data_IF_760998423145
#
_entry.id   IF_760998423145
#
_cell.length_a   1.000
_cell.length_b   1.000
_cell.length_c   1.000
_cell.angle_alpha   90.00
_cell.angle_beta   90.00
_cell.angle_gamma   90.00
#
_symmetry.space_group_name_H-M   'P 1'
#
loop_
_entity.id
_entity.type
_entity.pdbx_description
1 polymer ?
#
# COMPACT_ATOMS: atom_id res chain seq x y z
N UNK A 1 -23.93 -36.15 4.02
CA UNK A 1 -24.59 -34.47 3.82
C UNK A 1 -23.00 -33.70 3.92
N UNK A 2 -22.77 -33.34 2.57
CA UNK A 2 -23.59 -32.27 1.92
C UNK A 2 -23.33 -30.60 2.59
N UNK A 3 -21.95 -30.19 2.03
CA UNK A 3 -21.92 -29.05 1.31
C UNK A 3 -22.36 -27.43 2.37
N UNK A 4 -21.03 -26.78 2.06
CA UNK A 4 -20.96 -24.75 2.60
C UNK A 4 -20.74 -24.50 3.26
N UNK A 5 -19.69 -24.47 3.93
CA UNK A 5 -18.78 -23.43 4.85
C UNK A 5 -18.24 -21.84 3.94
N UNK A 6 -19.23 -21.45 3.20
CA UNK A 6 -19.31 -20.34 1.98
C UNK A 6 -20.08 -19.29 2.11
N UNK A 7 -20.94 -19.02 3.28
CA UNK A 7 -21.72 -18.15 2.86
C UNK A 7 -22.05 -17.19 3.87
N UNK A 8 -21.24 -17.02 5.45
CA UNK A 8 -20.99 -15.83 6.32
C UNK A 8 -20.88 -14.47 5.55
N UNK A 9 -20.15 -14.13 4.99
CA UNK A 9 -20.25 -12.82 4.25
C UNK A 9 -20.72 -12.06 3.83
N UNK A 10 -22.15 -12.62 3.18
CA UNK A 10 -23.14 -12.02 2.34
C UNK A 10 -24.52 -11.45 2.84
N UNK A 11 -24.39 -11.20 3.79
CA UNK A 11 -25.39 -10.32 4.75
C UNK A 11 -25.38 -9.14 5.66
N UNK A 12 -24.56 -8.68 4.95
CA UNK A 12 -24.09 -6.72 5.21
C UNK A 12 -25.17 -6.36 4.58
N UNK A 13 -26.09 -6.62 3.83
CA UNK A 13 -27.10 -5.97 3.03
C UNK A 13 -28.72 -6.63 3.51
N UNK A 14 -29.14 -5.67 3.66
CA UNK A 14 -31.02 -5.71 4.64
C UNK A 14 -30.68 -5.25 5.56
N UNK A 15 -31.54 -4.49 6.22
CA UNK A 15 -32.59 -3.16 6.06
C UNK A 15 -32.70 -2.32 7.27
N UNK A 16 -32.85 -1.52 6.88
CA UNK A 16 -33.64 -0.61 7.13
C UNK A 16 -34.94 -0.83 7.59
N UNK A 17 -35.32 -0.19 8.91
CA UNK A 17 -36.19 -0.14 9.58
C UNK A 17 -37.41 0.50 8.62
N UNK A 18 -38.28 -0.57 8.87
CA UNK A 18 -39.67 0.18 8.20
C UNK A 18 -40.73 0.38 9.74
N UNK A 19 -40.83 2.09 9.42
CA UNK A 19 -42.28 2.25 10.53
C UNK A 19 -42.72 3.43 9.21
N UNK A 20 -44.02 2.91 8.09
CA UNK A 20 -45.35 3.53 8.09
C UNK A 20 -45.56 5.10 7.72
N UNK A 21 -45.44 5.34 6.09
CA UNK A 21 -46.39 6.49 5.77
C UNK A 21 -46.61 7.74 6.03
N UNK A 22 -45.90 8.54 4.92
CA UNK A 22 -47.00 9.49 3.99
C UNK A 22 -46.40 10.80 3.12
N UNK A 23 -47.34 10.02 2.47
CA UNK A 23 -47.27 11.67 0.89
C UNK A 23 -46.36 11.09 0.07
N UNK A 24 -46.60 11.29 -1.19
CA UNK A 24 -46.65 11.08 -2.68
C UNK A 24 -45.81 12.51 -2.83
N UNK A 25 -45.01 12.45 -3.51
CA UNK A 25 -44.83 13.14 -5.09
C UNK A 25 -43.81 12.81 -5.98
N UNK A 26 -44.21 13.00 -7.07
CA UNK A 26 -42.93 12.68 -8.31
C UNK A 26 -41.95 14.02 -8.09
N UNK A 27 -40.55 12.96 -8.55
CA UNK A 27 -39.54 14.68 -8.61
C UNK A 27 -38.42 13.31 -9.41
N UNK A 28 -38.88 13.76 -11.07
CA UNK A 28 -37.21 13.65 -11.49
C UNK A 28 -36.46 14.99 -11.20
N UNK A 29 -35.55 14.59 -10.87
CA UNK A 29 -33.90 15.12 -10.89
C UNK A 29 -33.33 15.31 -12.20
N UNK A 30 -33.81 16.35 -13.27
CA UNK A 30 -32.61 16.16 -13.90
C UNK A 30 -31.36 17.44 -13.30
N UNK A 31 -30.06 16.32 -13.76
CA UNK A 31 -28.68 17.10 -13.36
C UNK A 31 -28.74 18.27 -13.95
N UNK A 32 -27.37 19.53 -13.49
CA UNK A 32 -27.09 20.28 -14.48
C UNK A 32 -26.13 19.96 -15.25
N UNK A 33 -26.13 20.25 -16.24
CA UNK A 33 -24.75 20.33 -17.36
C UNK A 33 -24.53 22.12 -16.79
N UNK A 34 -22.93 22.19 -16.66
CA UNK A 34 -22.50 23.66 -15.62
C UNK A 34 -21.03 23.40 -15.64
N UNK A 35 -20.53 23.76 -16.83
CA UNK A 35 -18.95 24.10 -17.56
C UNK A 35 -19.40 25.71 -16.51
N UNK A 36 -17.82 25.52 -15.75
CA UNK A 36 -17.33 26.66 -15.29
C UNK A 36 -15.46 26.32 -14.75
N UNK A 37 -15.01 27.26 -15.33
CA UNK A 37 -13.24 26.35 -15.10
C UNK A 37 -12.91 27.12 -13.55
N UNK A 38 -11.85 26.88 -13.58
CA UNK A 38 -11.16 27.13 -12.19
C UNK A 38 -11.46 26.98 -10.50
N UNK A 39 -10.84 25.61 -10.51
CA UNK A 39 -10.77 25.38 -9.20
C UNK A 39 -8.73 24.83 -9.04
N UNK A 40 -8.38 25.84 -8.35
CA UNK A 40 -7.26 25.70 -7.72
C UNK A 40 -6.57 24.53 -7.60
N UNK A 41 -4.82 24.46 -7.52
CA UNK A 41 -4.89 23.03 -7.13
C UNK A 41 -4.85 22.87 -5.27
N UNK A 42 -5.64 21.72 -5.48
CA UNK A 42 -5.46 20.81 -3.90
C UNK A 42 -5.36 19.28 -4.55
N UNK A 43 -4.10 19.22 -4.62
CA UNK A 43 -3.94 17.94 -4.95
C UNK A 43 -4.22 17.18 -3.81
N UNK A 44 -5.44 16.50 -3.89
CA UNK A 44 -5.62 15.33 -2.89
C UNK A 44 -4.65 14.20 -2.40
N UNK A 45 -3.56 14.51 -1.93
CA UNK A 45 -2.73 13.50 -1.71
C UNK A 45 -3.60 12.38 -0.95
N UNK A 46 -3.53 11.13 -1.55
CA UNK A 46 -4.02 10.24 -1.40
C UNK A 46 -3.05 9.34 -0.46
N UNK A 47 -2.69 9.86 0.45
CA UNK A 47 -1.90 9.21 1.65
C UNK A 47 -2.44 8.43 2.22
N UNK A 48 -3.20 7.40 1.72
CA UNK A 48 -4.18 6.49 2.70
C UNK A 48 -3.55 5.06 2.71
N UNK A 49 -2.60 4.56 2.02
CA UNK A 49 -1.52 3.21 1.93
C UNK A 49 -0.31 3.11 1.63
N UNK A 50 0.28 4.15 1.59
CA UNK A 50 1.59 4.46 1.20
C UNK A 50 2.24 5.31 2.69
N UNK A 51 1.74 5.92 2.90
CA UNK A 51 2.01 6.38 4.36
C UNK A 51 2.39 5.48 5.46
N UNK A 52 0.72 5.34 4.99
CA UNK A 52 1.16 3.86 6.97
C UNK A 52 2.11 2.71 6.19
N UNK A 53 2.45 2.57 5.44
CA UNK A 53 3.60 1.55 5.13
C UNK A 53 5.12 2.47 5.30
N UNK A 54 5.07 3.44 4.60
CA UNK A 54 6.48 4.60 4.99
C UNK A 54 6.57 4.45 6.72
N UNK A 55 5.05 4.38 7.38
CA UNK A 55 5.51 4.53 8.82
C UNK A 55 6.38 3.47 9.66
N UNK A 56 5.15 2.09 9.11
CA UNK A 56 6.13 1.05 9.57
C UNK A 56 7.68 0.48 9.01
N UNK A 57 7.93 1.06 8.01
CA UNK A 57 9.36 1.44 8.02
C UNK A 57 10.11 2.27 8.36
N UNK A 58 9.34 3.33 9.16
CA UNK A 58 10.37 4.00 9.50
C UNK A 58 10.58 5.62 8.75
N UNK A 59 10.01 5.65 7.40
CA UNK A 59 10.73 5.72 6.48
C UNK A 59 11.57 5.59 5.44
N UNK A 60 11.99 4.55 5.66
CA UNK A 60 12.93 3.80 4.98
C UNK A 60 12.23 2.97 3.30
N UNK A 61 12.74 2.98 2.69
CA UNK A 61 13.14 2.21 1.13
C UNK A 61 13.91 1.89 1.21
N UNK A 62 13.34 0.39 -0.26
CA UNK A 62 14.02 0.18 -0.88
C UNK A 62 14.70 0.63 -2.03
N UNK A 63 15.74 1.03 -2.71
CA UNK A 63 15.77 1.35 -3.72
C UNK A 63 17.61 1.32 -3.91
N UNK A 64 18.05 1.92 -5.26
CA UNK A 64 18.48 1.67 -6.46
C UNK A 64 18.22 0.61 -7.24
N UNK A 65 18.90 1.02 -8.36
CA UNK A 65 17.85 0.04 -9.60
C UNK A 65 18.64 -1.73 -9.66
N UNK A 66 18.82 -2.33 -8.63
CA UNK A 66 18.96 -3.51 -8.52
C UNK A 66 17.91 -3.73 -7.21
N UNK A 67 17.40 -2.88 -6.31
CA UNK A 67 17.07 -2.82 -5.09
C UNK A 67 17.64 -3.57 -4.00
N UNK A 68 18.75 -3.00 -4.05
CA UNK A 68 20.06 -3.11 -2.79
C UNK A 68 20.19 -2.23 -1.94
N UNK A 69 19.59 -1.11 -2.03
CA UNK A 69 19.88 -0.02 -1.12
C UNK A 69 18.46 0.21 -0.47
N UNK A 70 18.89 0.09 0.75
CA UNK A 70 18.32 0.35 2.02
C UNK A 70 18.32 2.10 2.58
N UNK A 71 17.72 2.87 2.38
CA UNK A 71 17.70 4.34 2.22
C UNK A 71 16.11 5.58 2.68
N UNK A 72 16.30 6.23 3.31
CA UNK A 72 15.27 7.25 3.62
C UNK A 72 15.61 7.54 2.20
N UNK A 73 15.38 8.00 1.64
CA UNK A 73 15.80 8.65 0.01
C UNK A 73 15.81 8.10 -0.68
N UNK A 74 15.72 8.73 -2.24
CA UNK A 74 15.78 7.91 -3.30
C UNK A 74 17.17 7.60 -3.79
N UNK A 75 18.05 6.48 -3.98
CA UNK A 75 19.36 6.03 -4.03
C UNK A 75 19.29 5.60 -6.07
N UNK A 76 20.13 6.24 -6.62
CA UNK A 76 20.20 5.77 -8.22
C UNK A 76 21.47 5.30 -8.02
N UNK A 77 22.02 3.80 -8.55
CA UNK A 77 23.17 3.19 -8.56
C UNK A 77 23.09 2.75 -10.11
N UNK A 78 24.01 2.44 -10.50
CA UNK A 78 24.73 1.87 -11.74
C UNK A 78 23.34 0.69 -11.94
N UNK A 79 22.28 0.58 -13.17
CA UNK A 79 21.68 -0.74 -13.31
C UNK A 79 22.77 -1.81 -12.99
N UNK A 80 23.98 -2.54 -12.84
CA UNK A 80 24.02 -3.93 -13.19
C UNK A 80 23.17 -4.46 -12.14
N UNK A 81 22.49 -5.57 -13.01
CA UNK A 81 22.19 -7.04 -12.03
C UNK A 81 23.21 -7.98 -11.50
N UNK A 82 23.15 -8.26 -10.45
CA UNK A 82 23.75 -9.60 -10.17
C UNK A 82 22.60 -10.56 -9.10
N UNK A 83 22.78 -11.29 -8.96
CA UNK A 83 22.25 -12.55 -8.32
C UNK A 83 22.43 -12.55 -6.84
N UNK A 84 23.05 -11.82 -6.37
CA UNK A 84 23.38 -11.54 -4.84
C UNK A 84 22.09 -9.71 -4.50
N UNK A 85 21.91 -9.34 -5.45
CA UNK A 85 20.96 -8.71 -5.28
C UNK A 85 19.29 -9.11 -5.27
N UNK A 86 18.94 -10.38 -5.59
CA UNK A 86 18.02 -11.19 -5.69
C UNK A 86 17.85 -11.36 -3.62
N UNK A 87 18.80 -11.47 -3.26
CA UNK A 87 18.57 -11.76 -1.40
C UNK A 87 18.14 -10.87 -0.88
N UNK A 88 18.48 -9.29 -1.15
CA UNK A 88 17.32 -8.20 -0.42
C UNK A 88 16.44 -8.13 -1.12
N UNK A 89 15.83 -8.31 -2.41
CA UNK A 89 14.44 -8.36 -2.59
C UNK A 89 13.84 -9.25 -2.25
N UNK A 90 14.41 -10.70 -1.87
CA UNK A 90 13.32 -11.90 -1.44
C UNK A 90 13.62 -11.85 0.18
N UNK A 91 14.35 -11.22 0.53
CA UNK A 91 14.77 -12.07 2.19
C UNK A 91 15.47 -10.70 2.94
N UNK A 92 15.65 -9.45 2.18
CA UNK A 92 15.64 -8.25 2.98
C UNK A 92 14.54 -7.65 3.93
N UNK A 93 14.83 -7.03 4.68
CA UNK A 93 14.00 -5.89 5.72
C UNK A 93 14.90 -4.62 5.65
N UNK A 94 13.44 -3.75 5.31
CA UNK A 94 14.52 -2.72 5.25
C UNK A 94 13.85 -1.40 6.19
N UNK A 95 14.40 -1.40 7.06
CA UNK A 95 13.85 -0.56 8.41
C UNK A 95 15.13 0.38 9.13
N UNK A 96 14.44 1.05 9.88
CA UNK A 96 14.69 2.29 10.88
C UNK A 96 15.55 1.28 12.18
N UNK A 97 17.05 1.10 11.74
CA UNK A 97 17.96 0.81 12.97
C UNK A 97 17.94 1.55 14.06
N UNK A 98 18.40 0.82 15.22
CA UNK A 98 18.52 1.85 16.68
C UNK A 98 19.25 2.89 17.00
N UNK A 99 20.12 3.51 15.80
CA UNK A 99 20.98 4.51 15.17
C UNK A 99 20.47 5.02 14.70
N UNK A 100 18.91 4.92 14.58
CA UNK A 100 18.28 5.95 13.33
C UNK A 100 18.41 6.00 12.09
N UNK A 101 19.62 5.19 11.57
CA UNK A 101 19.51 4.63 10.17
C UNK A 101 18.66 3.81 9.43
N UNK A 102 18.40 4.03 8.32
CA UNK A 102 17.82 2.90 7.25
C UNK A 102 18.81 2.13 6.65
N UNK A 103 18.60 1.09 7.58
CA UNK A 103 19.37 -0.19 7.18
C UNK A 103 18.82 -1.60 6.67
N UNK A 104 19.34 -2.77 6.18
CA UNK A 104 19.31 -3.40 6.41
C UNK A 104 19.01 -4.87 7.63
N UNK A 105 18.06 -5.46 7.84
CA UNK A 105 18.10 -6.31 8.91
C UNK A 105 18.74 -6.95 8.71
N UNK A 106 19.78 -8.07 9.77
CA UNK A 106 20.45 -8.93 9.12
C UNK A 106 19.89 -10.46 9.66
N UNK A 107 18.98 -10.49 9.03
CA UNK A 107 17.73 -11.95 8.87
C UNK A 107 18.64 -13.19 8.95
N UNK A 108 18.60 -14.32 9.42
CA UNK A 108 18.89 -15.34 9.26
C UNK A 108 18.67 -15.52 8.00
N UNK A 109 17.61 -15.51 7.12
CA UNK A 109 17.35 -16.00 5.36
C UNK A 109 18.24 -14.68 4.38
N UNK A 110 17.73 -13.89 5.03
CA UNK A 110 19.09 -12.60 4.43
C UNK A 110 20.69 -13.26 4.42
N UNK A 111 20.96 -13.23 5.18
CA UNK A 111 22.83 -13.92 5.79
C UNK A 111 22.65 -15.18 5.29
N UNK A 112 21.88 -16.19 4.88
CA UNK A 112 21.69 -17.77 4.52
C UNK A 112 22.21 -17.37 2.70
N UNK A 113 21.05 -16.09 2.23
CA UNK A 113 20.91 -16.38 1.38
C UNK A 113 22.38 -15.29 0.48
N UNK A 114 22.83 -14.57 0.95
CA UNK A 114 23.96 -14.06 0.66
C UNK A 114 25.01 -14.17 0.85
N UNK A 115 25.77 -15.49 1.64
CA UNK A 115 26.57 -16.74 1.63
C UNK A 115 26.72 -17.60 0.84
N UNK A 116 25.60 -17.82 -0.25
CA UNK A 116 25.66 -18.64 -1.16
C UNK A 116 26.40 -18.19 -2.44
N UNK A 117 26.66 -16.78 -2.22
CA UNK A 117 27.27 -15.77 -3.89
C UNK A 117 28.88 -15.12 -3.36
N UNK A 118 29.31 -15.62 -1.83
CA UNK A 118 30.89 -15.67 -1.58
C UNK A 118 31.70 -16.48 -1.88
#
# INVERSE_FOLDING_TARGET
>A
MKRRITQHWKSACRAAASVALLAAMAGCDPGPAGADADAAETGREDVGESSAAAIATGGCMVTGCGGQVCSDRPVMTTCEWSEFHACYQSYGICSRDVLGQCRWEPTPSLLACLRGYR
#
